data_IF_868760280689
#
_entry.id   IF_868760280689
#
_cell.length_a   1.000
_cell.length_b   1.000
_cell.length_c   1.000
_cell.angle_alpha   90.00
_cell.angle_beta   90.00
_cell.angle_gamma   90.00
#
_symmetry.space_group_name_H-M   'P 1'
#
loop_
_entity.id
_entity.type
_entity.pdbx_description
1 polymer ?
#
# COMPACT_ATOMS: atom_id res chain seq x y z
N UNK A 1 -4.84 -22.20 3.58
CA UNK A 1 -4.05 -21.98 3.40
C UNK A 1 -3.95 -20.51 4.12
N UNK A 2 -2.79 -19.94 4.97
CA UNK A 2 -3.12 -18.54 6.01
C UNK A 2 -2.63 -17.67 5.02
N UNK A 3 -1.41 -17.68 3.69
CA UNK A 3 -1.51 -17.27 2.64
C UNK A 3 -2.44 -16.45 1.85
N UNK A 4 -3.56 -17.91 1.61
CA UNK A 4 -4.46 -17.53 0.47
C UNK A 4 -5.86 -16.61 1.31
N UNK A 5 -5.73 -16.56 2.48
CA UNK A 5 -6.58 -16.33 2.92
C UNK A 5 -6.31 -15.07 3.22
N UNK A 6 -4.93 -14.32 3.68
CA UNK A 6 -4.21 -13.44 3.90
C UNK A 6 -4.53 -12.79 2.98
N UNK A 7 -4.27 -12.75 1.74
CA UNK A 7 -4.39 -11.96 0.36
C UNK A 7 -5.83 -11.96 -0.20
N UNK A 8 -6.91 -12.81 0.23
CA UNK A 8 -8.29 -12.73 -0.57
C UNK A 8 -8.32 -11.49 0.44
N UNK A 9 -7.88 -11.30 1.75
CA UNK A 9 -8.32 -9.71 2.87
C UNK A 9 -7.73 -8.56 1.91
N UNK A 10 -6.24 -8.42 1.50
CA UNK A 10 -5.70 -7.75 0.69
C UNK A 10 -6.14 -7.28 -0.19
N UNK A 11 -6.77 -7.67 -0.97
CA UNK A 11 -7.63 -7.98 -2.41
C UNK A 11 -8.36 -6.76 -2.07
N UNK A 12 -9.82 -7.71 -1.31
CA UNK A 12 -10.93 -6.72 -0.48
C UNK A 12 -10.34 -5.10 -0.36
N UNK A 13 -9.16 -5.55 0.61
CA UNK A 13 -8.52 -3.76 1.31
C UNK A 13 -8.56 -3.17 -0.26
N UNK A 14 -7.39 -3.61 -0.94
CA UNK A 14 -7.30 -2.33 -2.37
C UNK A 14 -8.32 -2.31 -3.26
N UNK A 15 -9.61 -3.42 -3.19
CA UNK A 15 -10.88 -2.40 -4.03
C UNK A 15 -11.11 -1.36 -3.12
N UNK A 16 -11.51 -1.19 -1.83
CA UNK A 16 -11.78 -0.10 -0.90
C UNK A 16 -11.12 1.32 -0.92
N UNK A 17 -10.07 1.21 -1.47
CA UNK A 17 -8.84 2.09 -1.61
C UNK A 17 -8.97 2.81 -3.32
N UNK A 18 -10.19 2.74 -3.50
CA UNK A 18 -11.03 3.95 -5.19
C UNK A 18 -10.00 5.13 -4.53
N UNK A 19 -9.05 5.43 -5.74
CA UNK A 19 -8.62 7.15 -5.81
C UNK A 19 -6.98 7.19 -5.23
N UNK A 20 -6.65 6.04 -4.05
CA UNK A 20 -5.40 6.03 -3.51
C UNK A 20 -4.47 5.65 -4.45
N UNK A 21 -2.91 6.23 -4.29
CA UNK A 21 -1.82 5.34 -5.36
C UNK A 21 -1.58 4.29 -3.90
N UNK A 22 -1.70 2.88 -5.03
CA UNK A 22 -1.28 2.24 -4.01
C UNK A 22 -0.19 0.99 -4.57
N UNK A 23 0.70 0.44 -3.73
CA UNK A 23 2.16 -0.26 -4.22
C UNK A 23 2.15 -1.17 -3.39
N UNK A 24 3.12 -2.62 -3.86
CA UNK A 24 3.09 -4.04 -2.88
C UNK A 24 4.82 -3.76 -2.70
N UNK A 25 5.12 -4.27 -1.57
CA UNK A 25 6.36 -4.54 -1.28
C UNK A 25 6.18 -5.90 -0.54
N UNK A 26 6.79 -6.80 -0.69
CA UNK A 26 7.31 -7.91 -0.17
C UNK A 26 8.55 -8.12 0.24
N UNK A 27 8.77 -9.08 1.07
CA UNK A 27 9.82 -8.86 2.01
C UNK A 27 10.10 -10.36 2.95
N UNK A 28 11.44 -10.98 2.64
CA UNK A 28 12.28 -11.70 3.45
C UNK A 28 13.44 -11.83 3.97
N UNK A 29 14.86 -12.23 2.90
CA UNK A 29 16.04 -12.09 3.40
C UNK A 29 16.24 -10.74 2.48
N UNK A 30 15.41 -10.19 1.87
CA UNK A 30 15.25 -8.65 1.40
C UNK A 30 14.21 -8.46 1.32
N UNK A 31 14.23 -7.46 1.14
CA UNK A 31 12.81 -5.86 0.77
C UNK A 31 12.52 -6.11 -1.10
N UNK A 32 11.46 -6.33 -1.57
CA UNK A 32 11.04 -5.82 -3.08
C UNK A 32 9.97 -5.30 -3.26
N UNK A 33 10.54 -4.19 -4.27
CA UNK A 33 9.11 -3.82 -5.16
C UNK A 33 8.22 -4.82 -6.02
N UNK A 34 7.28 -5.21 -5.28
CA UNK A 34 6.64 -6.03 -6.49
C UNK A 34 6.12 -5.17 -7.61
N UNK A 35 5.04 -4.07 -6.86
CA UNK A 35 4.26 -3.35 -7.51
C UNK A 35 4.75 -1.93 -7.31
N UNK A 36 4.92 -0.78 -7.85
CA UNK A 36 5.49 0.61 -8.22
C UNK A 36 4.03 1.14 -7.10
N UNK A 37 4.04 2.32 -6.47
CA UNK A 37 2.43 3.31 -6.29
C UNK A 37 2.22 3.49 -7.75
N UNK A 38 1.04 2.79 -7.90
CA UNK A 38 -0.07 3.41 -8.86
C UNK A 38 -1.46 3.06 -8.43
N UNK A 39 -2.29 4.45 -9.33
CA UNK A 39 -3.80 4.28 -8.92
C UNK A 39 -4.71 2.72 -9.95
N UNK A 40 -3.67 1.74 -10.63
CA UNK A 40 -3.79 0.83 -11.21
C UNK A 40 -4.46 -0.46 -10.17
N UNK A 41 -5.33 -0.34 -9.32
CA UNK A 41 -5.57 -1.74 -8.29
C UNK A 41 -5.46 -2.47 -9.00
N UNK A 42 -6.14 -2.86 -10.42
CA UNK A 42 -6.11 -4.34 -10.62
C UNK A 42 -4.75 -4.90 -11.16
N UNK A 43 -3.84 -4.38 -11.52
CA UNK A 43 -2.54 -5.29 -11.67
C UNK A 43 -1.56 -5.08 -10.19
N UNK A 44 -2.07 -4.57 -9.52
CA UNK A 44 -1.78 -4.76 -7.80
C UNK A 44 -2.04 -5.91 -7.38
N UNK A 45 -3.67 -6.33 -7.66
CA UNK A 45 -4.05 -7.47 -7.18
C UNK A 45 -4.04 -8.94 -8.00
N UNK A 46 -3.42 -8.52 -9.02
CA UNK A 46 -3.46 -9.66 -10.14
C UNK A 46 -1.72 -9.54 -9.33
N UNK A 47 -0.89 -9.62 -9.25
CA UNK A 47 0.86 -9.12 -8.32
C UNK A 47 0.55 -10.05 -7.41
N UNK A 48 0.28 -9.31 -6.66
CA UNK A 48 -0.89 -9.81 -4.90
C UNK A 48 -0.94 -12.00 -5.33
N UNK A 49 -1.95 -12.07 -6.05
CA UNK A 49 -2.55 -13.36 -6.06
C UNK A 49 -1.09 -14.34 -6.66
N UNK A 50 -0.25 -13.56 -7.82
CA UNK A 50 0.70 -14.39 -8.17
C UNK A 50 1.72 -14.68 -7.36
N UNK A 51 1.87 -13.54 -6.10
CA UNK A 51 3.63 -13.76 -4.89
C UNK A 51 2.88 -15.27 -4.40
N UNK A 52 4.57 -15.46 -4.21
CA UNK A 52 4.56 -17.22 -3.94
C UNK A 52 5.13 -17.27 -2.30
N UNK A 53 5.01 -18.20 -1.41
CA UNK A 53 5.81 -18.22 -0.29
C UNK A 53 7.12 -18.80 -0.48
N UNK A 54 8.10 -17.54 -0.20
CA UNK A 54 9.35 -17.60 -0.45
C UNK A 54 10.41 -16.98 -0.91
N UNK A 55 9.07 -15.97 -2.02
CA UNK A 55 9.70 -15.38 -3.10
C UNK A 55 10.64 -14.63 -2.83
N UNK A 56 10.93 -14.47 -1.42
CA UNK A 56 11.80 -12.72 -0.31
C UNK A 56 12.97 -13.62 0.18
N UNK A 57 13.01 -15.07 0.25
CA UNK A 57 13.71 -16.00 0.90
C UNK A 57 13.00 -16.47 2.32
N UNK A 58 13.76 -16.74 3.42
CA UNK A 58 12.96 -17.60 4.42
C UNK A 58 12.69 -16.66 5.67
N UNK A 59 13.85 -15.54 5.76
CA UNK A 59 14.16 -14.79 6.79
C UNK A 59 13.22 -13.20 6.61
N UNK A 60 13.37 -12.59 7.76
CA UNK A 60 12.55 -11.39 7.54
C UNK A 60 13.09 -10.22 8.29
N UNK A 61 13.14 -9.34 6.79
CA UNK A 61 13.52 -8.37 6.74
C UNK A 61 13.40 -6.70 7.29
N UNK A 62 12.59 -6.87 8.32
CA UNK A 62 11.74 -5.81 8.39
C UNK A 62 12.05 -4.44 8.09
N UNK A 63 13.50 -4.13 8.95
CA UNK A 63 13.95 -2.98 8.53
C UNK A 63 14.40 -2.11 7.39
N UNK A 64 14.39 -3.13 6.37
CA UNK A 64 15.01 -3.31 4.97
C UNK A 64 13.76 -2.77 4.27
N UNK A 65 12.51 -3.52 4.87
CA UNK A 65 11.18 -3.37 3.84
C UNK A 65 10.29 -1.70 4.49
N UNK A 66 10.78 -1.66 5.65
CA UNK A 66 10.59 -0.28 5.50
C UNK A 66 11.27 1.15 5.18
N UNK A 67 12.24 0.83 4.85
CA UNK A 67 13.27 1.94 4.55
C UNK A 67 13.06 1.53 3.02
N UNK A 68 12.42 0.91 2.16
CA UNK A 68 11.88 0.77 1.28
C UNK A 68 10.72 1.00 0.42
N UNK A 69 9.90 1.00 1.10
CA UNK A 69 8.68 1.44 1.18
C UNK A 69 8.33 3.17 1.74
N UNK A 70 9.37 3.67 2.37
CA UNK A 70 9.89 4.93 3.03
C UNK A 70 10.21 5.97 1.41
N UNK A 71 11.39 5.25 1.14
CA UNK A 71 11.84 5.79 -0.26
C UNK A 71 11.06 5.95 -1.51
N UNK A 72 10.11 4.94 -1.60
CA UNK A 72 8.65 4.58 -2.57
C UNK A 72 8.01 5.73 -2.63
N UNK A 73 7.17 5.91 -1.30
CA UNK A 73 6.23 6.89 -0.64
C UNK A 73 7.13 8.52 -0.91
N UNK A 74 8.38 8.39 -0.49
CA UNK A 74 9.07 9.88 -0.81
C UNK A 74 8.98 10.14 -1.90
N UNK A 75 9.06 9.51 -3.08
CA UNK A 75 8.74 10.01 -4.51
C UNK A 75 7.73 10.60 -5.17
N UNK A 76 6.29 10.00 -3.97
CA UNK A 76 5.32 10.80 -4.74
C UNK A 76 4.88 12.38 -3.99
N UNK A 77 4.48 12.78 -5.32
CA UNK A 77 3.72 14.14 -4.79
C UNK A 77 3.15 14.42 -3.45
N UNK A 78 3.01 15.49 -2.96
CA UNK A 78 2.10 16.00 -1.18
C UNK A 78 1.11 15.29 -1.74
N UNK A 79 1.05 14.01 -0.37
CA UNK A 79 -0.39 13.76 0.40
C UNK A 79 -0.34 12.86 1.70
N UNK A 80 -0.84 12.20 1.86
CA UNK A 80 -0.79 11.09 3.20
C UNK A 80 -0.38 9.75 3.07
N UNK A 81 1.21 9.58 3.55
CA UNK A 81 2.21 8.38 3.33
C UNK A 81 1.72 7.20 4.55
N UNK A 82 1.37 6.51 3.73
CA UNK A 82 1.02 5.28 4.59
C UNK A 82 1.45 4.07 4.39
N UNK A 83 2.17 3.12 5.15
CA UNK A 83 2.62 2.14 5.56
C UNK A 83 1.63 1.12 6.09
N UNK A 84 1.41 -0.30 5.39
CA UNK A 84 0.52 -0.90 6.14
C UNK A 84 1.60 -2.39 6.42
N UNK A 85 2.45 -2.77 7.29
CA UNK A 85 3.27 -3.32 7.69
C UNK A 85 2.86 -4.63 7.96
N UNK A 86 2.78 -5.88 6.95
CA UNK A 86 1.88 -7.04 7.76
C UNK A 86 3.27 -8.47 7.96
N UNK A 87 3.39 -8.68 9.26
CA UNK A 87 4.17 -9.80 9.26
C UNK A 87 3.96 -10.83 10.43
N UNK A 88 4.22 -12.03 10.10
CA UNK A 88 4.51 -13.33 10.74
C UNK A 88 5.19 -13.53 11.94
N UNK A 89 6.66 -12.71 12.13
CA UNK A 89 7.88 -12.93 12.46
C UNK A 89 8.63 -12.12 13.01
N UNK A 90 9.93 -12.37 13.43
CA UNK A 90 10.52 -11.58 14.01
C UNK A 90 11.54 -11.17 12.89
N UNK A 91 11.95 -9.61 13.42
CA UNK A 91 13.24 -9.48 12.10
C UNK A 91 15.08 -10.41 12.55
N UNK A 92 14.71 -11.36 11.26
CA UNK A 92 15.65 -11.97 11.47
C UNK A 92 17.01 -11.75 10.37
N UNK A 93 16.84 -11.05 9.49
CA UNK A 93 17.61 -10.80 8.54
C UNK A 93 17.36 -8.85 7.58
N UNK A 94 18.14 -8.50 7.40
CA UNK A 94 18.13 -7.14 6.68
C UNK A 94 19.40 -6.38 7.32
N UNK A 95 19.83 -5.26 6.38
CA UNK A 95 20.87 -4.49 6.94
C UNK A 95 20.60 -3.49 7.41
N UNK A 96 19.32 -2.98 7.95
CA UNK A 96 18.49 -1.65 8.32
C UNK A 96 17.76 -2.57 9.87
N UNK A 97 18.17 -1.66 11.10
CA UNK A 97 17.34 -2.19 12.37
C UNK A 97 16.08 -1.42 11.99
N UNK A 98 15.52 -2.22 12.44
CA UNK A 98 13.46 -1.78 12.22
C UNK A 98 13.32 -0.41 13.11
N UNK A 99 13.92 -0.49 14.31
CA UNK A 99 13.34 0.74 14.68
C UNK A 99 14.14 1.87 14.48
N UNK A 100 15.31 2.13 13.62
CA UNK A 100 15.85 2.71 13.15
C UNK A 100 15.05 3.63 11.85
N UNK A 101 14.68 2.52 11.04
CA UNK A 101 13.92 2.16 9.97
C UNK A 101 12.50 3.23 10.02
N UNK A 102 11.69 2.86 11.49
CA UNK A 102 11.13 3.41 11.91
C UNK A 102 11.06 4.88 12.06
N UNK A 103 11.95 5.48 12.74
CA UNK A 103 12.55 6.63 12.74
C UNK A 103 12.53 7.85 11.38
N UNK A 104 13.39 6.88 10.41
CA UNK A 104 13.77 7.20 8.95
C UNK A 104 12.18 7.58 8.64
N UNK A 105 11.21 6.54 8.58
CA UNK A 105 9.75 6.74 8.15
C UNK A 105 8.93 7.92 8.65
N UNK A 106 8.92 8.47 9.89
CA UNK A 106 8.69 9.33 10.96
C UNK A 106 9.05 10.99 10.44
N UNK A 107 10.78 10.84 9.91
CA UNK A 107 10.89 12.16 9.52
C UNK A 107 10.84 12.29 8.63
N UNK A 108 10.13 11.19 7.61
CA UNK A 108 9.70 11.71 6.05
C UNK A 108 8.31 11.76 5.94
N UNK A 109 7.41 11.83 6.93
CA UNK A 109 6.42 11.84 7.13
C UNK A 109 5.53 10.48 6.90
N UNK A 110 5.94 9.47 6.93
CA UNK A 110 5.34 8.07 6.45
C UNK A 110 4.76 7.51 7.86
N UNK A 111 3.38 7.23 7.86
CA UNK A 111 2.90 6.84 9.06
C UNK A 111 2.86 5.07 8.67
N UNK A 112 2.82 4.48 9.92
CA UNK A 112 3.35 2.78 9.82
C UNK A 112 2.14 2.09 10.61
N UNK A 113 1.41 1.49 9.95
CA UNK A 113 0.18 0.36 10.74
C UNK A 113 0.68 -0.63 10.64
N UNK A 114 1.20 -1.54 11.41
CA UNK A 114 1.87 -2.59 11.77
C UNK A 114 0.84 -3.38 12.51
N UNK A 115 0.65 -4.72 11.48
CA UNK A 115 -0.03 -6.15 11.56
C UNK A 115 0.72 -7.52 11.86
N UNK A 116 0.45 -7.55 13.30
CA UNK A 116 0.96 -8.78 13.49
C UNK A 116 -0.05 -10.40 13.02
N UNK A 117 0.18 -10.73 12.13
CA UNK A 117 -0.05 -12.28 11.70
C UNK A 117 -0.01 -13.21 12.06
N UNK A 118 -1.00 -14.23 12.77
CA UNK A 118 -0.68 -15.74 12.96
C UNK A 118 -0.93 -15.54 14.39
N UNK A 119 -1.96 -17.30 14.69
CA UNK A 119 -1.99 -17.79 16.08
C UNK A 119 -1.09 -17.66 17.13
N UNK A 120 -1.49 -17.41 18.44
CA UNK A 120 -0.53 -17.77 19.38
C UNK A 120 -0.18 -19.43 18.88
N UNK A 121 1.33 -19.40 19.16
CA UNK A 121 2.51 -20.27 18.70
C UNK A 121 1.65 -21.62 19.85
N UNK A 122 1.09 -22.58 19.64
CA UNK A 122 0.35 -23.66 20.46
C UNK A 122 1.15 -23.78 21.78
N UNK A 123 1.09 -23.73 22.62
CA UNK A 123 1.66 -24.21 23.88
C UNK A 123 1.00 -25.64 23.74
N UNK A 124 1.68 -26.65 23.88
CA UNK A 124 1.46 -28.57 23.94
C UNK A 124 1.02 -28.38 25.40
N UNK A 125 -0.37 -28.66 25.81
CA UNK A 125 0.02 -28.53 27.31
C UNK A 125 0.11 -30.29 27.55
N UNK A 126 1.53 -30.79 27.85
CA UNK A 126 2.07 -32.14 27.98
C UNK A 126 2.07 -31.90 29.63
N UNK A 127 1.24 -32.89 30.35
CA UNK A 127 0.98 -33.41 31.92
C UNK A 127 0.60 -32.05 32.54
N UNK A 128 0.19 -30.95 32.02
CA UNK A 128 -0.56 -29.80 32.54
C UNK A 128 0.69 -29.05 33.04
N UNK A 129 1.94 -28.91 31.95
CA UNK A 129 3.14 -27.86 31.91
C UNK A 129 3.00 -27.37 31.13
N UNK A 130 2.66 -25.91 30.51
CA UNK A 130 2.40 -25.72 29.52
C UNK A 130 3.99 -25.44 28.79
N UNK A 131 4.42 -26.08 27.78
CA UNK A 131 5.58 -26.26 27.01
C UNK A 131 5.58 -24.91 25.86
N UNK A 132 6.38 -23.72 25.48
CA UNK A 132 6.26 -23.63 24.87
C UNK A 132 6.71 -24.11 23.85
N UNK A 133 6.18 -24.33 22.77
CA UNK A 133 6.91 -25.08 21.82
C UNK A 133 7.04 -23.74 21.11
N UNK A 134 8.08 -23.42 20.44
CA UNK A 134 9.14 -22.40 19.90
C UNK A 134 8.14 -22.44 18.46
N UNK A 135 7.20 -21.94 18.11
CA UNK A 135 6.55 -21.47 17.00
C UNK A 135 6.90 -19.78 16.96
N UNK A 136 7.58 -19.14 15.52
CA UNK A 136 7.92 -17.85 15.65
C UNK A 136 6.93 -16.78 16.52
N UNK A 137 7.93 -16.31 17.48
CA UNK A 137 7.24 -15.67 18.44
C UNK A 137 7.06 -13.98 17.59
N UNK A 138 6.27 -13.84 17.39
CA UNK A 138 6.09 -12.60 16.54
C UNK A 138 6.82 -11.03 17.57
N UNK A 139 7.63 -10.37 17.24
CA UNK A 139 8.23 -9.56 18.47
C UNK A 139 7.03 -8.28 17.83
N UNK A 140 5.63 -8.70 18.81
CA UNK A 140 4.79 -7.48 18.97
C UNK A 140 5.46 -6.08 19.77
N UNK A 141 6.57 -5.96 20.72
CA UNK A 141 6.85 -5.19 21.85
C UNK A 141 7.53 -4.20 20.43
N UNK A 142 8.23 -4.67 19.71
CA UNK A 142 8.88 -3.81 18.08
C UNK A 142 7.90 -3.24 17.37
N UNK A 143 7.30 -4.30 17.16
CA UNK A 143 6.03 -3.63 16.19
C UNK A 143 5.11 -2.30 16.66
N UNK A 144 5.17 -2.62 18.24
CA UNK A 144 4.08 -1.84 18.62
C UNK A 144 4.92 -0.22 18.79
N UNK A 145 6.28 -0.58 18.80
CA UNK A 145 6.90 0.68 19.01
C UNK A 145 7.71 1.51 17.61
N UNK A 146 7.41 0.56 16.63
CA UNK A 146 7.56 0.84 14.98
C UNK A 146 6.02 1.38 14.71
N UNK A 147 5.16 1.17 15.09
CA UNK A 147 3.71 2.01 15.18
C UNK A 147 3.67 3.57 15.71
N UNK A 148 3.89 3.15 17.15
CA UNK A 148 3.94 4.71 18.09
C UNK A 148 4.93 5.57 17.59
N UNK A 149 6.12 5.18 17.04
CA UNK A 149 7.20 6.04 16.77
C UNK A 149 6.41 7.05 15.44
N UNK A 150 5.66 6.12 14.69
CA UNK A 150 5.70 6.74 13.35
C UNK A 150 4.08 7.71 13.59
N UNK A 151 3.45 7.28 14.65
CA UNK A 151 1.79 8.06 14.63
C UNK A 151 1.06 6.96 13.94
N UNK A 152 1.38 5.83 13.61
CA UNK A 152 0.49 4.61 13.10
C UNK A 152 0.00 3.69 14.53
N UNK A 153 -0.54 2.72 14.24
CA UNK A 153 -1.27 1.83 15.09
C UNK A 153 -0.70 0.60 14.88
N UNK A 154 -0.84 -0.81 15.94
CA UNK A 154 -0.05 -1.54 16.33
C UNK A 154 -1.97 -2.52 16.26
N UNK A 155 -1.82 -3.63 15.51
CA UNK A 155 -2.54 -4.59 15.67
C UNK A 155 -1.93 -6.09 15.73
N UNK A 156 -3.00 -7.32 16.03
CA UNK A 156 -2.75 -8.41 16.56
C UNK A 156 -3.67 -9.15 15.35
N UNK A 157 -3.99 -9.97 14.72
CA UNK A 157 -5.13 -10.80 13.85
C UNK A 157 -4.32 -12.08 13.68
N UNK A 158 -5.70 -12.95 14.67
CA UNK A 158 -5.24 -14.46 14.67
C UNK A 158 -5.61 -15.26 13.75
N UNK A 159 -6.42 -14.76 13.23
CA UNK A 159 -7.43 -15.46 12.20
C UNK A 159 -7.36 -14.61 11.10
N UNK A 160 -8.06 -14.54 9.80
CA UNK A 160 -8.79 -13.97 8.88
C UNK A 160 -9.49 -12.89 9.05
N UNK A 161 -10.58 -13.29 10.11
CA UNK A 161 -11.64 -12.25 10.04
C UNK A 161 -11.21 -11.34 11.29
N UNK A 162 -10.30 -11.21 11.88
CA UNK A 162 -9.85 -10.65 12.94
C UNK A 162 -9.09 -9.63 11.82
N UNK A 163 -8.00 -10.15 10.98
CA UNK A 163 -7.70 -9.45 9.63
C UNK A 163 -8.75 -8.07 9.15
N UNK A 164 -9.51 -8.95 8.69
CA UNK A 164 -10.41 -8.08 7.80
C UNK A 164 -11.40 -7.06 8.76
N UNK A 165 -11.65 -7.66 9.85
CA UNK A 165 -11.66 -6.58 10.62
C UNK A 165 -10.74 -5.02 11.20
N UNK A 166 -9.40 -5.02 10.81
CA UNK A 166 -8.60 -4.67 11.24
C UNK A 166 -8.02 -3.81 9.76
N UNK A 167 -8.34 -4.61 8.53
CA UNK A 167 -7.92 -3.56 7.50
C UNK A 167 -9.35 -2.31 7.44
N UNK A 168 -10.52 -2.94 7.78
CA UNK A 168 -11.52 -2.11 8.04
C UNK A 168 -11.28 -0.93 9.27
N UNK A 169 -10.67 -1.25 10.46
CA UNK A 169 -10.39 0.27 11.16
C UNK A 169 -9.14 0.98 10.42
N UNK A 170 -8.69 0.09 9.75
CA UNK A 170 -7.59 0.85 9.29
C UNK A 170 -7.74 2.15 7.89
N UNK A 171 -8.99 1.10 7.54
CA UNK A 171 -9.82 2.29 6.37
C UNK A 171 -10.36 3.22 7.17
N UNK A 172 -10.47 3.26 7.90
CA UNK A 172 -11.71 4.13 8.92
C UNK A 172 -10.61 5.35 9.81
N UNK A 173 -9.64 4.92 10.12
CA UNK A 173 -8.12 5.93 10.59
C UNK A 173 -7.66 6.87 9.25
N UNK A 174 -7.54 5.68 7.99
CA UNK A 174 -7.04 6.74 6.89
C UNK A 174 -7.96 6.59 6.03
N UNK A 175 -9.04 8.03 6.34
CA UNK A 175 -9.94 8.01 4.86
C UNK A 175 -9.11 8.28 3.36
N UNK A 176 -9.68 7.53 2.46
CA UNK A 176 -9.21 7.86 1.14
C UNK A 176 -9.66 9.30 0.80
N UNK A 177 -8.19 9.85 0.64
CA UNK A 177 -8.40 11.75 -0.10
C UNK A 177 -8.90 11.55 -1.22
N UNK A 178 -10.34 12.11 -1.45
CA UNK A 178 -10.46 12.01 -3.09
C UNK A 178 -9.85 13.46 -3.10
N UNK A 179 -9.30 13.57 -3.92
CA UNK A 179 -8.51 14.63 -4.55
C UNK A 179 -9.61 14.58 -5.78
N UNK A 180 -10.16 15.36 -5.71
CA UNK A 180 -11.27 15.79 -6.99
C UNK A 180 -10.21 16.48 -7.92
N UNK A 181 -10.26 15.14 -9.24
CA UNK A 181 -9.17 15.68 -10.36
C UNK A 181 -10.60 16.95 -10.59
N UNK A 182 -9.80 17.74 -10.74
CA UNK A 182 -10.19 18.82 -10.98
C UNK A 182 -10.41 18.91 -12.61
N UNK A 183 -11.37 18.45 -12.89
CA UNK A 183 -11.45 17.88 -14.31
C UNK A 183 -12.14 19.50 -14.56
N UNK A 184 -10.67 20.12 -15.53
CA UNK A 184 -11.00 21.32 -16.07
C UNK A 184 -11.82 20.96 -17.14
N UNK A 185 -13.08 21.31 -17.80
CA UNK A 185 -13.54 20.82 -18.96
C UNK A 185 -12.69 21.32 -19.92
N UNK A 186 -12.04 20.72 -20.90
CA UNK A 186 -11.89 21.71 -22.18
C UNK A 186 -12.95 21.96 -22.87
N UNK A 187 -13.14 23.36 -22.48
CA UNK A 187 -13.89 24.32 -23.47
C UNK A 187 -13.31 24.39 -25.16
N UNK A 188 -13.19 23.64 -26.03
CA UNK A 188 -12.70 23.41 -26.80
C UNK A 188 -13.83 24.81 -27.71
N UNK A 189 -13.11 25.75 -28.06
CA UNK A 189 -13.20 27.22 -28.63
C UNK A 189 -13.10 26.99 -29.95
N UNK A 190 -12.91 25.71 -30.49
CA UNK A 190 -12.35 26.11 -31.81
C UNK A 190 -13.43 26.14 -33.20
N UNK A 191 -14.77 26.23 -32.79
CA UNK A 191 -16.24 26.48 -33.34
C UNK A 191 -16.02 27.87 -33.86
N UNK A 192 -15.96 29.10 -33.10
CA UNK A 192 -15.79 30.46 -33.22
C UNK A 192 -15.04 30.47 -34.41
N UNK A 193 -13.34 30.15 -34.65
CA UNK A 193 -12.89 30.36 -35.72
C UNK A 193 -12.86 29.71 -36.53
N UNK A 194 -13.19 28.77 -36.44
CA UNK A 194 -13.89 28.05 -38.04
C UNK A 194 -15.19 28.53 -38.70
N UNK A 195 -15.93 29.37 -37.81
CA UNK A 195 -17.08 29.89 -38.55
C UNK A 195 -16.88 30.79 -38.91
N UNK A 196 -15.87 31.70 -38.59
CA UNK A 196 -15.41 32.92 -39.14
C UNK A 196 -14.77 32.44 -40.54
N UNK A 197 -13.93 31.63 -40.52
CA UNK A 197 -12.74 31.20 -41.46
C UNK A 197 -13.57 30.32 -42.89
N UNK A 198 -14.81 29.90 -41.98
CA UNK A 198 -15.91 29.81 -43.58
C UNK A 198 -16.86 30.91 -44.09
N UNK A 199 -17.19 31.08 -43.26
CA UNK A 199 -17.90 32.58 -43.42
C UNK A 199 -16.85 33.56 -44.55
N UNK A 200 -15.73 33.80 -44.43
CA UNK A 200 -14.68 34.61 -45.36
C UNK A 200 -14.78 34.03 -45.98
N UNK A 201 -14.45 32.67 -46.70
CA UNK A 201 -13.72 31.47 -47.59
C UNK A 201 -15.41 31.80 -48.45
N UNK A 202 -16.49 31.90 -48.10
CA UNK A 202 -17.84 31.60 -49.17
C UNK A 202 -17.87 33.03 -49.58
N UNK A 203 -17.68 34.18 -48.26
CA UNK A 203 -17.71 35.70 -49.21
C UNK A 203 -16.68 35.61 -50.12
N UNK A 204 -15.66 35.39 -50.27
CA UNK A 204 -14.13 35.49 -51.00
C UNK A 204 -14.73 34.54 -52.67
N UNK A 205 -15.34 34.00 -52.44
CA UNK A 205 -16.15 32.91 -53.34
C UNK A 205 -17.06 33.49 -54.08
N UNK A 206 -18.45 34.04 -53.39
CA UNK A 206 -19.34 34.59 -53.48
C UNK A 206 -18.58 36.22 -54.79
N UNK A 207 -17.91 37.24 -54.07
CA UNK A 207 -17.49 38.20 -54.59
C UNK A 207 -16.11 38.03 -55.93
N UNK A 208 -15.20 36.70 -55.77
CA UNK A 208 -14.79 36.35 -56.61
C UNK A 208 -15.39 35.73 -58.13
N UNK A 209 -16.75 35.23 -57.99
CA UNK A 209 -17.88 34.77 -59.11
C UNK A 209 -18.55 35.74 -60.00
N UNK A 210 -18.39 36.78 -59.56
CA UNK A 210 -18.98 38.51 -59.75
C UNK A 210 -17.95 38.75 -60.89
N UNK A 211 -16.99 38.65 -60.64
CA UNK A 211 -15.86 39.47 -61.44
C UNK A 211 -15.70 38.43 -62.92
#
# INVERSE_FOLDING_TARGET
DRLTAAKAVLADFLERRAGDRVGLVVFGERAFALTPLTLDRASVQEQLGDSVVGLAGRATAIGDAIALATKRLQQQPDGQRVLVLLTDGVNTAGTLDPAKAARIARDNGVRIHAVAFGGDGGALSVFGFQLPMGGDEVDEAGLQRIAAVTGGRFFRARDTDALAGIYAEIDALEPVQRQGQAVRPKIERYPLPLAWALGIGLLALVVGRRR
#
